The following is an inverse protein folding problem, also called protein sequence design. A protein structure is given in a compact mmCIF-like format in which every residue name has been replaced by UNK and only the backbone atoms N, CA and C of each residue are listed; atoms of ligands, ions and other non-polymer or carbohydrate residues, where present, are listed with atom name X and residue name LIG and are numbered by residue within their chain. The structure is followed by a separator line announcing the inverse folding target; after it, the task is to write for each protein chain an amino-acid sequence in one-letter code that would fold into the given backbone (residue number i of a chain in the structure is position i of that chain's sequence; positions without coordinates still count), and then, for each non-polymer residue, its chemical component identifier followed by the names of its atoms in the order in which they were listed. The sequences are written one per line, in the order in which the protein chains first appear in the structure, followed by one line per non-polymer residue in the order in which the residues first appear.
data_IF_408477218726
#
_entry.id   IF_408477218726
#
_cell.length_a   1.000
_cell.length_b   1.000
_cell.length_c   1.000
_cell.angle_alpha   90.00
_cell.angle_beta   90.00
_cell.angle_gamma   90.00
#
_symmetry.space_group_name_H-M   'P 1'
#
loop_
_entity.id
_entity.type
_entity.pdbx_description
1 polymer ?
#
# COMPACT_ATOMS: atom_id res chain seq x y z
N UNK A 1 -14.93 -4.94 10.24
CA UNK A 1 -13.86 -5.06 9.02
C UNK A 1 -14.53 -6.54 8.01
N UNK A 2 -14.73 -6.52 7.20
CA UNK A 2 -15.37 -7.22 6.34
C UNK A 2 -14.07 -7.38 5.27
N UNK A 3 -14.05 -8.81 4.55
CA UNK A 3 -12.93 -9.14 3.17
C UNK A 3 -14.00 -9.73 2.12
N UNK A 4 -13.88 -8.95 1.13
CA UNK A 4 -14.42 -9.55 -0.42
C UNK A 4 -13.19 -10.26 -1.42
N UNK A 5 -13.39 -11.18 -1.39
CA UNK A 5 -12.58 -12.04 -2.85
C UNK A 5 -13.04 -11.08 -4.08
N UNK A 6 -12.43 -11.52 -5.36
CA UNK A 6 -12.59 -11.13 -6.58
C UNK A 6 -13.40 -11.42 -7.13
N UNK A 7 -14.36 -12.75 -6.63
CA UNK A 7 -15.86 -13.74 -6.95
C UNK A 7 -16.70 -12.89 -6.68
N UNK A 8 -16.45 -11.72 -5.35
CA UNK A 8 -17.58 -11.45 -4.87
C UNK A 8 -17.84 -11.86 -3.35
N UNK A 9 -16.83 -13.11 -2.90
CA UNK A 9 -17.53 -13.76 -1.76
C UNK A 9 -17.09 -12.65 -0.52
N UNK A 10 -18.08 -12.70 -0.22
CA UNK A 10 -18.16 -11.53 1.44
C UNK A 10 -17.67 -12.60 2.84
N UNK A 11 -16.52 -12.40 3.17
CA UNK A 11 -15.83 -12.82 4.29
C UNK A 11 -16.26 -12.11 5.89
N UNK A 12 -16.36 -12.21 7.00
CA UNK A 12 -16.04 -11.62 8.36
C UNK A 12 -14.88 -10.42 8.33
N UNK A 13 -13.68 -11.42 8.11
CA UNK A 13 -12.07 -11.00 8.09
C UNK A 13 -11.63 -11.93 6.85
N UNK A 14 -10.04 -11.31 7.00
CA UNK A 14 -9.00 -11.98 6.26
C UNK A 14 -9.29 -13.19 6.50
N UNK A 15 -8.29 -13.75 7.69
CA UNK A 15 -7.99 -14.88 8.05
C UNK A 15 -9.40 -15.64 8.85
N UNK A 16 -10.53 -14.71 8.44
CA UNK A 16 -11.81 -15.97 9.14
C UNK A 16 -11.95 -16.32 7.46
N UNK A 17 -12.01 -17.72 7.49
CA UNK A 17 -12.80 -18.65 6.30
C UNK A 17 -14.57 -18.50 6.10
N UNK A 18 -15.26 -17.81 7.42
CA UNK A 18 -17.06 -17.86 7.50
C UNK A 18 -17.07 -16.74 6.56
N UNK A 19 -18.08 -17.69 5.28
CA UNK A 19 -18.35 -16.30 4.56
C UNK A 19 -20.07 -15.87 5.03
N UNK A 20 -20.47 -14.58 4.07
CA UNK A 20 -20.82 -14.17 4.97
C UNK A 20 -22.21 -14.06 4.14
N UNK A 21 -21.77 -13.84 2.29
CA UNK A 21 -23.02 -14.37 1.21
C UNK A 21 -21.84 -13.33 0.34
N UNK A 22 -22.53 -12.93 -0.91
CA UNK A 22 -21.64 -12.18 -1.92
C UNK A 22 -22.23 -10.74 -2.20
N UNK A 23 -21.11 -10.11 -2.65
CA UNK A 23 -21.17 -8.72 -2.46
C UNK A 23 -22.31 -8.31 -4.03
N UNK A 24 -22.52 -8.82 -4.88
CA UNK A 24 -23.00 -8.76 -6.15
C UNK A 24 -24.13 -8.96 -5.86
N UNK A 25 -24.88 -10.20 -5.63
CA UNK A 25 -26.17 -10.05 -5.49
C UNK A 25 -26.82 -9.59 -4.02
N UNK A 26 -25.99 -9.31 -2.83
CA UNK A 26 -26.40 -8.35 -1.85
C UNK A 26 -26.62 -9.81 -1.01
N UNK A 27 -26.37 -11.08 -1.03
CA UNK A 27 -26.92 -11.70 0.23
C UNK A 27 -25.97 -11.34 1.54
N UNK A 28 -24.85 -11.18 1.49
CA UNK A 28 -23.86 -10.89 2.56
C UNK A 28 -24.94 -9.83 3.70
N UNK A 29 -25.93 -9.04 3.34
CA UNK A 29 -26.52 -8.31 4.15
C UNK A 29 -26.85 -8.57 5.43
N UNK A 30 -27.64 -9.80 5.12
CA UNK A 30 -28.34 -10.37 6.28
C UNK A 30 -27.58 -10.97 7.29
N UNK A 31 -26.29 -11.22 6.56
CA UNK A 31 -25.59 -11.42 7.87
C UNK A 31 -24.75 -11.01 8.66
N UNK A 32 -24.51 -9.42 8.44
CA UNK A 32 -24.17 -8.79 9.10
C UNK A 32 -24.48 -8.61 10.28
N UNK A 33 -23.87 -8.68 11.31
CA UNK A 33 -23.95 -8.50 12.96
C UNK A 33 -23.02 -7.92 13.21
N UNK A 34 -22.92 -7.28 14.56
CA UNK A 34 -21.62 -6.75 15.38
C UNK A 34 -20.79 -8.78 16.23
N UNK A 35 -19.84 -8.88 16.02
CA UNK A 35 -19.31 -10.14 16.81
C UNK A 35 -17.29 -9.83 16.73
N UNK A 36 -17.41 -10.93 17.83
CA UNK A 36 -16.13 -10.31 18.63
C UNK A 36 -15.22 -11.46 17.08
N UNK A 37 -14.13 -10.79 17.22
CA UNK A 37 -13.08 -11.73 16.49
C UNK A 37 -12.32 -12.91 17.83
N UNK A 38 -12.31 -14.26 16.95
CA UNK A 38 -12.31 -14.87 17.48
C UNK A 38 -10.87 -15.66 17.58
N UNK A 39 -9.57 -14.37 16.77
CA UNK A 39 -8.44 -14.42 17.27
C UNK A 39 -8.13 -13.82 18.43
N UNK A 40 -7.04 -14.13 19.06
CA UNK A 40 -6.37 -13.47 20.23
C UNK A 40 -5.63 -12.41 19.60
N UNK A 41 -5.38 -12.40 18.67
CA UNK A 41 -4.18 -11.02 17.80
C UNK A 41 -4.78 -10.50 16.73
N UNK A 42 -5.21 -9.44 16.50
CA UNK A 42 -5.63 -8.91 14.87
C UNK A 42 -4.61 -8.07 14.18
N UNK A 43 -4.42 -8.89 13.06
CA UNK A 43 -3.58 -8.41 12.04
C UNK A 43 -4.09 -7.74 11.07
N UNK A 44 -5.47 -8.06 10.80
CA UNK A 44 -6.25 -8.13 9.33
C UNK A 44 -6.45 -6.93 9.15
N UNK A 45 -5.35 -5.59 9.68
CA UNK A 45 -5.78 -4.33 9.40
C UNK A 45 -5.19 -4.24 7.32
N UNK A 46 -5.62 -3.67 6.76
CA UNK A 46 -5.49 -3.14 5.32
C UNK A 46 -5.33 -1.69 5.43
N UNK A 47 -4.90 -0.58 4.71
CA UNK A 47 -4.17 0.45 4.70
C UNK A 47 -4.14 1.22 3.78
N UNK A 48 -4.13 2.32 3.43
CA UNK A 48 -4.14 2.70 2.29
C UNK A 48 -2.91 3.95 1.84
N UNK A 49 -1.76 3.40 2.56
CA UNK A 49 -0.99 4.16 2.44
C UNK A 49 0.08 4.86 1.34
N UNK A 50 -0.09 3.93 0.25
CA UNK A 50 0.36 3.96 -1.19
C UNK A 50 -0.92 5.05 -1.63
N UNK A 51 -1.49 4.91 -1.61
CA UNK A 51 -2.83 6.38 -2.35
C UNK A 51 -2.29 7.54 -2.19
N UNK A 52 -1.79 8.03 -3.15
CA UNK A 52 -1.19 9.00 -3.47
C UNK A 52 -2.25 10.28 -3.14
N UNK A 53 -3.48 10.12 -3.50
CA UNK A 53 -4.51 10.94 -3.08
C UNK A 53 -5.07 11.44 -1.68
N UNK A 54 -4.24 10.51 -1.11
CA UNK A 54 -4.10 10.46 0.32
C UNK A 54 -3.18 11.13 1.16
N UNK A 55 -3.14 12.28 1.56
CA UNK A 55 -1.81 13.15 2.20
C UNK A 55 -1.78 12.14 3.52
N UNK A 56 -1.74 11.03 3.45
CA UNK A 56 -1.24 10.40 4.66
C UNK A 56 0.22 9.97 5.13
N UNK A 57 1.06 10.58 4.29
CA UNK A 57 2.59 10.79 4.55
C UNK A 57 2.46 11.97 5.59
N UNK A 58 1.79 12.70 4.96
CA UNK A 58 1.65 13.98 5.37
C UNK A 58 1.28 14.00 7.25
N UNK A 59 0.18 13.29 7.17
CA UNK A 59 -0.70 13.30 8.62
C UNK A 59 -0.64 12.47 9.39
N UNK A 60 0.25 11.15 9.14
CA UNK A 60 0.67 10.25 10.01
C UNK A 60 2.10 10.13 10.12
N UNK A 61 2.81 11.00 9.17
CA UNK A 61 4.36 10.88 9.32
C UNK A 61 5.24 9.22 9.43
N UNK A 62 6.40 9.44 10.73
CA UNK A 62 6.46 8.28 10.78
C UNK A 62 5.55 6.98 11.35
N UNK A 63 4.54 7.15 11.31
CA UNK A 63 3.32 6.35 12.16
C UNK A 63 1.99 6.13 10.91
N UNK A 64 2.71 5.83 9.61
CA UNK A 64 1.71 5.88 8.48
C UNK A 64 1.10 4.10 8.36
N UNK A 65 2.45 3.09 9.23
CA UNK A 65 1.96 1.88 8.87
C UNK A 65 1.21 1.58 10.58
N UNK A 66 1.38 2.28 11.41
CA UNK A 66 1.03 2.18 13.16
C UNK A 66 -0.78 1.89 12.69
N UNK A 67 -0.82 0.79 13.62
CA UNK A 67 -2.76 0.20 14.29
C UNK A 67 -2.69 1.40 14.98
N UNK A 68 -2.04 1.71 15.75
CA UNK A 68 -2.50 2.98 16.98
C UNK A 68 -1.32 3.37 16.96
N UNK A 69 -1.38 4.87 16.72
CA UNK A 69 -0.32 5.51 16.40
C UNK A 69 0.14 6.13 18.32
N UNK A 70 1.37 6.06 18.43
CA UNK A 70 2.25 6.42 19.61
C UNK A 70 1.84 8.09 19.76
N UNK A 71 1.01 8.82 21.12
CA UNK A 71 0.68 9.99 21.30
C UNK A 71 1.84 10.96 20.73
N UNK A 72 1.60 11.89 19.50
CA UNK A 72 2.95 12.52 19.05
C UNK A 72 3.57 13.18 20.19
N UNK A 73 4.98 12.87 20.16
CA UNK A 73 6.05 14.21 20.89
C UNK A 73 5.20 14.93 21.32
N UNK A 74 5.24 15.56 22.93
CA UNK A 74 4.90 17.02 23.00
C UNK A 74 5.49 18.49 22.18
N UNK A 75 4.10 18.44 21.96
CA UNK A 75 4.23 19.73 20.66
C UNK A 75 5.30 20.64 20.64
N UNK A 76 6.59 20.93 20.31
CA UNK A 76 7.82 21.59 20.71
C UNK A 76 8.03 22.04 19.46
N UNK A 77 7.19 23.29 19.61
CA UNK A 77 7.31 24.58 18.75
C UNK A 77 8.37 24.33 17.38
N UNK A 78 6.91 23.93 16.47
CA UNK A 78 7.37 24.00 14.98
C UNK A 78 7.53 25.38 14.29
N UNK A 79 8.23 26.00 14.89
CA UNK A 79 8.60 27.83 14.15
C UNK A 79 8.68 27.03 12.99
N UNK A 80 7.49 28.18 12.26
CA UNK A 80 7.48 28.22 11.02
C UNK A 80 8.94 29.35 10.54
N UNK A 81 9.91 29.10 10.25
CA UNK A 81 11.33 29.13 10.31
C UNK A 81 12.22 28.30 9.19
N UNK A 82 12.30 28.80 7.70
CA UNK A 82 13.23 27.93 7.42
C UNK A 82 14.11 28.84 7.59
N UNK A 83 15.17 28.35 8.55
CA UNK A 83 16.95 28.82 8.86
C UNK A 83 17.40 27.15 8.18
N UNK A 84 18.02 27.58 7.10
CA UNK A 84 19.38 26.43 6.92
C UNK A 84 20.13 26.50 7.95
N UNK A 85 20.62 25.30 8.89
CA UNK A 85 21.61 25.28 9.14
C UNK A 85 22.79 24.97 8.99
N UNK A 86 23.96 25.92 9.05
CA UNK A 86 24.87 26.22 8.18
C UNK A 86 26.29 25.41 8.62
N UNK A 87 25.32 24.35 9.53
CA UNK A 87 27.12 23.00 9.49
C UNK A 87 27.14 21.87 8.88
N UNK A 88 26.48 21.37 8.56
CA UNK A 88 26.41 20.32 7.74
C UNK A 88 27.53 20.28 6.57
N UNK A 89 28.97 20.21 6.55
CA UNK A 89 29.43 20.41 5.43
C UNK A 89 29.50 19.47 4.62
N UNK A 90 29.77 20.11 3.39
CA UNK A 90 29.49 19.78 1.52
C UNK A 90 30.40 18.34 1.38
N UNK A 91 29.56 17.57 1.81
CA UNK A 91 30.49 16.35 1.11
C UNK A 91 30.12 16.05 0.05
N UNK A 92 31.26 16.44 -1.54
CA UNK A 92 30.76 16.56 -2.68
C UNK A 92 30.74 14.77 -2.59
N UNK A 93 30.23 14.07 -2.68
CA UNK A 93 29.94 13.11 -3.30
C UNK A 93 29.80 13.37 -4.85
N UNK A 94 31.01 12.76 -5.69
CA UNK A 94 31.21 12.60 -6.66
C UNK A 94 30.02 11.40 -7.40
N UNK A 95 29.34 11.79 -7.82
CA UNK A 95 27.73 10.47 -8.09
C UNK A 95 28.90 10.55 -9.88
N UNK A 96 29.14 9.07 -9.94
CA UNK A 96 29.94 8.88 -11.09
C UNK A 96 28.78 8.47 -12.07
N UNK A 97 27.80 8.97 -12.19
CA UNK A 97 26.95 8.51 -13.74
C UNK A 97 27.36 6.93 -14.41
N UNK A 98 26.30 5.97 -14.03
CA UNK A 98 27.10 4.63 -14.82
C UNK A 98 26.11 5.07 -16.04
N UNK A 99 27.56 5.27 -17.63
CA UNK A 99 27.59 5.46 -18.96
C UNK A 99 26.38 4.21 -19.05
N UNK A 100 24.96 4.49 -19.25
CA UNK A 100 24.05 3.15 -20.23
C UNK A 100 23.82 4.21 -21.64
N UNK A 101 25.45 3.66 -22.61
CA UNK A 101 24.92 3.78 -23.88
C UNK A 101 24.60 2.11 -24.52
N UNK A 102 23.02 2.10 -24.54
CA UNK A 102 22.74 0.91 -24.93
C UNK A 102 22.84 0.82 -26.38
N UNK A 103 23.50 0.09 -27.32
CA UNK A 103 23.95 -0.05 -28.65
C UNK A 103 22.37 -0.21 -29.28
N UNK A 104 21.20 0.33 -29.33
CA UNK A 104 20.26 0.36 -30.20
C UNK A 104 20.08 -0.26 -31.78
N UNK A 105 20.90 -1.17 -31.96
CA UNK A 105 20.91 -1.84 -33.24
C UNK A 105 20.90 -3.30 -33.43
N UNK A 106 19.83 -3.36 -32.92
CA UNK A 106 19.71 -5.11 -33.45
C UNK A 106 17.87 -5.47 -33.94
N UNK A 107 17.67 -5.43 -35.23
CA UNK A 107 16.43 -5.67 -35.86
C UNK A 107 16.43 -7.09 -35.27
N UNK A 108 15.87 -7.49 -34.75
CA UNK A 108 15.35 -8.93 -34.38
C UNK A 108 13.92 -9.13 -34.73
N UNK A 109 13.21 -9.97 -35.87
CA UNK A 109 11.96 -9.77 -36.22
C UNK A 109 11.42 -10.96 -35.80
N UNK A 110 9.93 -10.90 -34.71
CA UNK A 110 9.16 -11.91 -34.20
C UNK A 110 8.92 -13.08 -35.36
N UNK A 111 9.12 -14.05 -34.49
CA UNK A 111 8.79 -15.74 -35.40
C UNK A 111 6.97 -15.16 -35.88
N UNK A 112 7.15 -16.50 -37.10
CA UNK A 112 5.68 -16.14 -37.42
C UNK A 112 5.16 -17.18 -36.21
N UNK A 113 3.68 -16.60 -35.95
CA UNK A 113 2.61 -17.59 -35.20
C UNK A 113 2.62 -19.01 -36.11
N UNK A 114 2.20 -19.80 -35.55
CA UNK A 114 2.08 -21.40 -35.99
C UNK A 114 0.47 -21.34 -36.37
N UNK A 115 0.18 -21.44 -37.70
CA UNK A 115 -1.31 -21.94 -38.08
C UNK A 115 -1.98 -22.71 -37.55
N UNK A 116 -3.29 -22.62 -37.13
CA UNK A 116 -4.10 -23.09 -36.29
C UNK A 116 -4.71 -24.61 -37.71
N UNK A 117 -4.21 -25.54 -37.45
CA UNK A 117 -5.15 -26.47 -38.22
C UNK A 117 -6.22 -27.30 -37.08
N UNK A 118 -7.56 -27.33 -37.58
CA UNK A 118 -7.65 -28.25 -36.58
C UNK A 118 -9.35 -27.00 -36.10
#
# INVERSE_FOLDING_TARGET
MISVDGDGTVRRRRFVPTELGNLYDGSYRAALRPRRCPLAVCDCHIGYVHLESLPLYDVFAGGVLERVPAPPPPVGSWSVGHTVSPSIPMVTMSVTEPDVTQDVTGTESPPPRPSRSG
#
